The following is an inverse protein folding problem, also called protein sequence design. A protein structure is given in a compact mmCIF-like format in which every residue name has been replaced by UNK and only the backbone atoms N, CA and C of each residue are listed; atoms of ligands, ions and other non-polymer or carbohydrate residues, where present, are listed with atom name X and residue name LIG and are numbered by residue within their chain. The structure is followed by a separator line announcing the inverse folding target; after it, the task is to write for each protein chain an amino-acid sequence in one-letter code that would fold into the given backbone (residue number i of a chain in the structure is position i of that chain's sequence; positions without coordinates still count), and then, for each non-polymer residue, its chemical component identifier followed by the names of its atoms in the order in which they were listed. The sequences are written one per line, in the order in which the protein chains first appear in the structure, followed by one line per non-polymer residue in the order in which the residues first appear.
data_IF_423826148348
#
_entry.id   IF_423826148348
#
_cell.length_a   1.000
_cell.length_b   1.000
_cell.length_c   1.000
_cell.angle_alpha   90.00
_cell.angle_beta   90.00
_cell.angle_gamma   90.00
#
_symmetry.space_group_name_H-M   'P 1'
#
loop_
_entity.id
_entity.type
_entity.pdbx_description
1 polymer ?
#
# COMPACT_ATOMS: atom_id res chain seq x y z
N UNK A 1 9.34 16.81 -14.74
CA UNK A 1 7.98 16.47 -14.85
C UNK A 1 7.61 15.51 -14.47
N UNK A 2 8.31 14.15 -14.50
CA UNK A 2 7.81 13.13 -13.75
C UNK A 2 7.86 13.62 -12.46
N UNK A 3 8.98 13.63 -11.30
CA UNK A 3 9.14 13.95 -10.18
C UNK A 3 7.68 15.07 -9.52
N UNK A 4 7.37 16.06 -10.29
CA UNK A 4 6.55 16.82 -10.00
C UNK A 4 5.12 16.14 -10.12
N UNK A 5 4.93 14.87 -10.51
CA UNK A 5 3.78 14.35 -11.11
C UNK A 5 3.91 13.24 -9.63
N UNK A 6 5.19 12.65 -9.07
CA UNK A 6 4.90 11.48 -8.03
C UNK A 6 4.54 13.06 -6.83
N UNK A 7 5.03 14.13 -6.39
CA UNK A 7 4.90 14.61 -5.65
C UNK A 7 3.19 15.18 -5.50
N UNK A 8 2.61 15.17 -6.59
CA UNK A 8 1.29 15.57 -6.74
C UNK A 8 0.90 14.16 -5.97
N UNK A 9 0.86 13.37 -6.78
CA UNK A 9 0.31 11.99 -6.21
C UNK A 9 0.90 11.70 -4.55
N UNK A 10 1.54 12.08 -4.32
CA UNK A 10 1.66 11.78 -2.83
C UNK A 10 0.58 12.69 -1.90
N UNK A 11 0.83 13.75 -2.57
CA UNK A 11 -0.35 15.15 -1.76
C UNK A 11 -1.56 14.69 -2.00
N UNK A 12 -2.12 13.67 -3.20
CA UNK A 12 -3.46 13.07 -3.25
C UNK A 12 -3.53 12.13 -2.30
N UNK A 13 -2.70 11.20 -1.77
CA UNK A 13 -3.02 10.07 -1.14
C UNK A 13 -3.29 10.59 0.17
N UNK A 14 -2.56 11.84 0.92
CA UNK A 14 -2.96 12.33 2.55
C UNK A 14 -4.78 12.56 2.30
N UNK A 15 -4.75 13.01 1.17
CA UNK A 15 -6.28 13.82 1.22
C UNK A 15 -7.64 12.27 0.73
N UNK A 16 -7.05 11.24 0.64
CA UNK A 16 -8.16 10.10 0.10
C UNK A 16 -8.68 9.74 1.44
N UNK A 17 -10.06 10.00 0.91
CA UNK A 17 -10.73 8.81 1.94
C UNK A 17 -11.45 7.78 1.44
N UNK A 18 -11.07 6.67 0.27
CA UNK A 18 -11.63 5.71 -0.61
C UNK A 18 -10.38 5.10 -0.36
N UNK A 19 -10.52 3.52 -0.45
CA UNK A 19 -9.78 2.69 -0.46
C UNK A 19 -9.18 2.71 -2.46
N UNK A 20 -10.30 3.06 -3.19
CA UNK A 20 -10.44 2.71 -4.18
C UNK A 20 -9.41 4.18 -4.81
N UNK A 21 -9.81 5.26 -4.49
CA UNK A 21 -8.96 6.47 -4.82
C UNK A 21 -7.46 6.49 -4.44
N UNK A 22 -7.42 5.92 -3.13
CA UNK A 22 -6.28 5.75 -2.55
C UNK A 22 -5.37 4.59 -3.35
N UNK A 23 -5.67 3.49 -3.80
CA UNK A 23 -5.02 2.60 -4.87
C UNK A 23 -4.75 3.23 -6.20
N UNK A 24 -5.70 4.18 -6.63
CA UNK A 24 -5.07 4.94 -8.31
C UNK A 24 -3.62 5.81 -8.09
N UNK A 25 -3.78 6.38 -6.68
CA UNK A 25 -2.89 7.58 -6.37
C UNK A 25 -1.67 6.76 -6.20
N UNK A 26 -1.33 5.93 -5.21
CA UNK A 26 -0.44 4.61 -4.88
C UNK A 26 0.41 4.01 -6.58
N UNK A 27 -0.67 3.53 -7.21
CA UNK A 27 -0.10 3.61 -8.59
C UNK A 27 0.47 4.30 -9.15
N UNK A 28 -0.19 5.51 -9.36
CA UNK A 28 0.46 7.04 -10.44
C UNK A 28 1.84 7.20 -9.42
N UNK A 29 1.82 7.12 -8.31
CA UNK A 29 3.33 7.27 -7.83
C UNK A 29 4.26 6.31 -7.90
N UNK A 30 3.94 4.98 -8.35
CA UNK A 30 4.71 4.04 -8.26
C UNK A 30 5.38 3.61 -9.76
N UNK A 31 4.27 4.30 -10.82
CA UNK A 31 4.90 4.56 -11.85
C UNK A 31 5.97 5.36 -12.35
N UNK A 32 5.44 6.75 -11.83
CA UNK A 32 6.59 7.99 -11.95
C UNK A 32 7.98 7.09 -11.24
N UNK A 33 7.64 6.26 -10.18
CA UNK A 33 9.42 5.81 -9.56
C UNK A 33 9.90 4.25 -10.24
N UNK A 34 9.11 3.66 -10.77
CA UNK A 34 9.58 2.46 -12.15
C UNK A 34 10.21 3.33 -12.89
N UNK A 35 9.69 4.75 -13.55
CA UNK A 35 10.54 5.38 -14.93
C UNK A 35 11.78 6.01 -13.63
N UNK A 36 11.82 6.65 -12.72
CA UNK A 36 12.87 6.98 -11.96
C UNK A 36 14.12 6.02 -11.57
N UNK A 37 13.89 4.50 -11.17
CA UNK A 37 14.90 3.71 -10.90
C UNK A 37 15.81 3.38 -12.12
N UNK A 38 14.74 3.65 -13.51
CA UNK A 38 15.41 2.92 -14.83
C UNK A 38 15.79 4.32 -15.77
N UNK A 39 16.27 5.44 -14.83
CA UNK A 39 16.18 6.65 -15.85
C UNK A 39 17.76 6.73 -16.51
N UNK A 40 18.65 6.15 -15.84
CA UNK A 40 19.83 5.78 -16.94
C UNK A 40 19.68 4.52 -17.59
N UNK A 41 19.58 4.82 -18.91
CA UNK A 41 19.47 4.16 -20.15
C UNK A 41 20.57 3.06 -20.60
N UNK A 42 21.56 3.67 -20.19
CA UNK A 42 23.06 3.45 -20.27
C UNK A 42 23.70 2.25 -19.94
N UNK A 43 23.21 2.00 -18.60
CA UNK A 43 23.18 1.16 -17.09
C UNK A 43 22.45 0.26 -17.59
N UNK A 44 23.18 -1.31 -17.52
CA UNK A 44 22.39 -2.62 -17.22
C UNK A 44 21.19 -2.35 -15.66
N UNK A 45 22.64 -2.17 -14.87
CA UNK A 45 21.81 -2.02 -13.57
C UNK A 45 20.81 -1.17 -13.23
N UNK A 46 20.65 0.04 -13.66
CA UNK A 46 19.82 1.00 -13.66
C UNK A 46 18.45 0.40 -14.24
N UNK A 47 18.22 0.09 -15.22
CA UNK A 47 17.30 -1.11 -16.07
C UNK A 47 16.87 -2.48 -15.31
N UNK A 48 17.35 -2.88 -15.41
CA UNK A 48 17.00 -4.44 -14.08
C UNK A 48 16.46 -3.75 -12.87
N UNK A 49 17.06 -2.69 -12.42
CA UNK A 49 16.55 -2.10 -10.83
C UNK A 49 14.72 -1.40 -10.77
N UNK A 50 15.16 -1.06 -12.31
CA UNK A 50 13.62 -0.50 -12.89
C UNK A 50 12.45 -1.65 -12.86
N UNK A 51 13.11 -2.63 -13.56
CA UNK A 51 12.27 -4.07 -13.98
C UNK A 51 12.15 -4.92 -12.83
N UNK A 52 12.66 -4.70 -11.69
CA UNK A 52 12.62 -5.56 -10.54
C UNK A 52 11.62 -5.07 -9.47
N UNK A 53 11.60 -3.51 -9.48
CA UNK A 53 10.24 -2.27 -9.13
C UNK A 53 9.52 -2.96 -9.59
N UNK A 54 9.28 -2.60 -10.98
CA UNK A 54 8.11 -2.95 -11.46
C UNK A 54 7.30 -3.89 -11.04
N UNK A 55 8.01 -5.86 -11.79
CA UNK A 55 7.48 -6.30 -11.25
C UNK A 55 6.97 -6.56 -9.93
N UNK A 56 7.82 -6.73 -8.74
CA UNK A 56 7.40 -6.96 -7.29
C UNK A 56 6.20 -5.57 -7.21
N UNK A 57 6.23 -4.42 -7.49
CA UNK A 57 5.14 -3.48 -7.57
C UNK A 57 3.93 -3.58 -8.15
N UNK A 58 4.13 -4.18 -9.11
CA UNK A 58 2.63 -4.41 -10.21
C UNK A 58 2.02 -6.10 -9.26
N UNK A 59 2.58 -6.47 -9.18
CA UNK A 59 2.32 -8.11 -8.16
C UNK A 59 1.51 -7.48 -6.93
N UNK A 60 2.09 -6.87 -5.98
CA UNK A 60 1.64 -6.35 -4.81
C UNK A 60 0.13 -5.71 -4.72
N UNK A 61 0.35 -4.39 -5.77
CA UNK A 61 -1.04 -3.85 -6.49
C UNK A 61 -1.97 -4.78 -6.83
N UNK A 62 -1.73 -5.67 -7.33
CA UNK A 62 -2.70 -6.67 -7.44
C UNK A 62 -3.04 -7.60 -6.40
N UNK A 63 -2.37 -7.79 -5.38
CA UNK A 63 -3.07 -8.32 -4.09
C UNK A 63 -3.65 -6.98 -3.31
N UNK A 64 -3.17 -5.96 -3.22
CA UNK A 64 -4.12 -4.84 -3.33
C UNK A 64 -5.68 -4.80 -3.23
N UNK A 65 -5.82 -4.91 -4.92
CA UNK A 65 -7.14 -4.80 -5.07
C UNK A 65 -7.91 -6.17 -4.66
N UNK A 66 -7.12 -7.03 -4.83
CA UNK A 66 -7.92 -8.78 -4.43
C UNK A 66 -8.40 -7.83 -2.91
N UNK A 67 -7.64 -7.56 -2.09
CA UNK A 67 -7.97 -7.42 -0.38
C UNK A 67 -9.05 -6.10 -0.71
N UNK A 68 -9.12 -5.01 -1.39
CA UNK A 68 -10.54 -4.55 -1.61
C UNK A 68 -11.38 -4.69 -2.05
N UNK A 69 -11.41 -5.43 -3.31
CA UNK A 69 -12.65 -6.48 -3.52
C UNK A 69 -13.36 -7.35 -2.62
N UNK A 70 -12.51 -8.03 -1.78
CA UNK A 70 -12.70 -8.47 -0.57
C UNK A 70 -13.45 -8.27 0.71
N UNK A 71 -13.11 -6.97 0.66
CA UNK A 71 -13.74 -6.06 1.98
C UNK A 71 -14.92 -5.13 1.09
N UNK A 72 -15.39 -4.57 0.10
CA UNK A 72 -16.40 -4.44 -0.28
C UNK A 72 -17.26 -5.55 -0.72
N UNK A 73 -16.99 -6.53 -1.14
CA UNK A 73 -17.77 -7.93 -0.76
C UNK A 73 -18.43 -8.30 0.76
N UNK A 74 -17.66 -7.79 1.43
CA UNK A 74 -18.21 -8.00 2.53
C UNK A 74 -18.83 -6.74 3.41
N UNK A 75 -18.52 -5.52 3.20
CA UNK A 75 -19.17 -4.10 3.57
C UNK A 75 -19.89 -3.93 2.87
N UNK A 76 -19.75 -3.80 1.17
CA UNK A 76 -20.43 -2.98 0.50
C UNK A 76 -20.11 -1.59 0.49
N UNK A 77 -19.44 -0.98 0.74
CA UNK A 77 -18.40 0.10 0.93
C UNK A 77 -17.34 0.47 0.89
N UNK A 78 -15.93 1.23 0.44
CA UNK A 78 -14.83 1.50 0.08
C UNK A 78 -14.57 2.43 1.51
N UNK A 79 -15.32 3.53 1.01
CA UNK A 79 -14.87 4.86 1.89
C UNK A 79 -14.79 4.57 3.61
N UNK A 80 -13.93 4.91 3.95
CA UNK A 80 -13.41 5.26 5.70
C UNK A 80 -14.61 5.38 6.44
N UNK A 81 -15.18 6.14 6.28
CA UNK A 81 -15.99 6.69 7.27
C UNK A 81 -17.36 6.05 7.52
N UNK A 82 -18.06 5.54 6.67
CA UNK A 82 -18.97 4.06 6.15
C UNK A 82 -18.39 2.91 6.73
N UNK A 83 -16.96 2.77 6.21
CA UNK A 83 -16.27 1.43 7.18
C UNK A 83 -15.90 1.37 8.64
N UNK A 84 -15.95 2.70 9.46
CA UNK A 84 -15.28 2.61 10.63
C UNK A 84 -16.87 2.39 11.03
N UNK A 85 -18.12 2.77 10.59
CA UNK A 85 -18.84 3.30 10.96
C UNK A 85 -19.61 1.39 11.28
N UNK A 86 -19.82 1.03 9.78
CA UNK A 86 -20.39 -0.28 9.58
C UNK A 86 -19.29 -1.81 10.44
N UNK A 87 -18.14 -0.94 10.99
CA UNK A 87 -16.94 -1.92 11.79
C UNK A 87 -17.49 -1.88 13.03
N UNK A 88 -18.12 -0.21 13.95
CA UNK A 88 -18.54 -0.55 15.32
C UNK A 88 -19.73 -1.06 15.76
N UNK A 89 -20.27 -1.68 14.94
CA UNK A 89 -21.88 -2.48 14.82
C UNK A 89 -21.46 -4.17 15.43
N UNK A 90 -21.67 -4.87 15.95
CA UNK A 90 -21.52 -6.28 16.22
C UNK A 90 -22.59 -6.69 15.03
N UNK A 91 -21.27 -7.82 13.92
CA UNK A 91 -21.84 -8.32 13.37
C UNK A 91 -22.58 -9.54 13.63
N UNK A 92 -23.61 -9.37 13.45
CA UNK A 92 -24.46 -10.84 14.17
C UNK A 92 -24.20 -12.37 13.34
N UNK A 93 -24.21 -13.36 14.15
CA UNK A 93 -23.24 -14.22 13.86
C UNK A 93 -23.92 -14.89 12.49
N UNK A 94 -25.07 -14.50 11.90
CA UNK A 94 -25.44 -15.07 10.97
C UNK A 94 -24.60 -14.47 9.86
N UNK A 95 -23.53 -13.75 9.84
CA UNK A 95 -22.68 -13.33 8.83
C UNK A 95 -21.12 -13.71 9.16
N UNK A 96 -20.99 -14.63 9.70
CA UNK A 96 -19.70 -14.91 10.13
C UNK A 96 -18.92 -14.98 8.65
N UNK A 97 -19.21 -15.50 8.34
CA UNK A 97 -18.63 -15.83 6.29
C UNK A 97 -17.98 -14.07 5.84
N UNK A 98 -19.17 -13.12 5.68
CA UNK A 98 -19.04 -11.44 5.84
C UNK A 98 -17.76 -11.69 6.66
N UNK A 99 -17.51 -11.24 7.49
CA UNK A 99 -16.77 -11.08 8.58
C UNK A 99 -15.14 -11.48 8.35
N UNK A 100 -15.35 -12.56 7.89
CA UNK A 100 -14.00 -13.50 7.50
C UNK A 100 -13.44 -13.00 6.13
N UNK A 101 -14.13 -12.73 4.88
CA UNK A 101 -13.99 -11.63 3.90
C UNK A 101 -13.24 -10.57 4.06
N UNK A 102 -14.01 -9.84 5.17
CA UNK A 102 -13.80 -8.24 5.99
C UNK A 102 -12.01 -8.30 6.30
N UNK A 103 -11.88 -9.49 6.91
CA UNK A 103 -10.69 -9.30 8.01
C UNK A 103 -9.45 -10.15 7.06
N UNK A 104 -10.12 -11.23 5.87
CA UNK A 104 -8.92 -11.67 5.10
C UNK A 104 -8.15 -10.11 3.95
N UNK A 105 -9.29 -9.43 3.76
CA UNK A 105 -9.12 -8.08 2.94
C UNK A 105 -8.12 -7.27 3.61
N UNK A 106 -8.46 -7.19 4.93
CA UNK A 106 -7.88 -5.95 5.55
C UNK A 106 -6.10 -6.36 5.86
N UNK A 107 -6.36 -7.92 6.27
CA UNK A 107 -5.12 -8.12 6.64
C UNK A 107 -3.95 -7.88 5.01
N UNK A 108 -4.75 -8.13 3.69
CA UNK A 108 -4.43 -8.49 2.66
C UNK A 108 -3.67 -6.93 1.95
N UNK A 109 -4.79 -5.87 2.33
CA UNK A 109 -4.67 -4.18 2.08
C UNK A 109 -3.31 -3.98 3.13
N UNK A 110 -3.42 -4.72 4.22
CA UNK A 110 -2.01 -3.76 5.59
C UNK A 110 -0.87 -4.54 4.71
N UNK A 111 -0.63 -5.79 4.29
CA UNK A 111 0.92 -6.52 3.81
C UNK A 111 1.05 -5.75 2.72
N UNK A 112 0.10 -4.85 1.74
CA UNK A 112 0.62 -4.12 0.73
C UNK A 112 1.47 -2.82 1.29
N UNK A 113 0.31 -2.08 2.28
CA UNK A 113 0.89 -1.08 2.37
C UNK A 113 2.62 -1.23 3.68
N UNK A 114 2.75 -2.24 4.50
CA UNK A 114 3.63 -2.67 4.73
C UNK A 114 4.90 -3.02 3.65
N UNK A 115 4.36 -3.59 2.34
CA UNK A 115 5.58 -3.72 1.58
C UNK A 115 5.87 -2.63 0.50
N UNK A 116 5.27 -1.62 0.82
CA UNK A 116 5.23 -0.33 -0.18
C UNK A 116 6.66 0.71 0.96
N UNK A 117 6.49 0.25 2.55
CA UNK A 117 7.17 1.19 3.10
C UNK A 117 8.56 0.65 3.06
N UNK A 118 8.77 -0.88 2.85
CA UNK A 118 9.65 -1.94 3.11
C UNK A 118 9.97 -2.58 4.28
N UNK A 119 8.72 -2.65 4.88
CA UNK A 119 8.53 -3.22 6.45
C UNK A 119 9.08 -4.20 6.35
N UNK A 120 10.19 -4.57 7.88
CA UNK A 120 10.44 -6.30 7.19
C UNK A 120 9.33 -7.14 8.20
N UNK A 121 8.91 -8.47 7.20
CA UNK A 121 9.94 -9.05 6.75
C UNK A 121 9.96 -8.79 4.69
N UNK A 122 8.89 -7.85 4.50
CA UNK A 122 8.37 -7.60 3.04
C UNK A 122 9.27 -6.44 2.67
N UNK A 123 11.11 -6.32 2.98
CA UNK A 123 12.06 -5.40 2.44
C UNK A 123 12.92 -6.46 1.26
N UNK A 124 12.52 -7.17 0.97
CA UNK A 124 13.46 -8.25 -0.39
C UNK A 124 13.51 -7.20 -1.36
N UNK A 125 13.01 -6.35 -1.61
CA UNK A 125 12.27 -5.46 -3.02
C UNK A 125 13.97 -4.09 -3.22
N UNK A 126 14.04 -4.01 -1.61
CA UNK A 126 14.96 -2.56 -1.38
C UNK A 126 16.06 -2.26 -1.85
N UNK A 127 17.18 -3.18 -1.60
CA UNK A 127 18.07 -3.56 -1.27
C UNK A 127 18.60 -3.49 -2.89
N UNK A 128 17.94 -4.72 -3.80
CA UNK A 128 18.34 -4.42 -5.15
C UNK A 128 17.90 -3.44 -6.28
N UNK A 129 17.00 -2.13 -5.54
CA UNK A 129 16.21 -1.13 -5.82
C UNK A 129 17.21 -0.27 -6.18
N UNK A 130 17.47 -0.25 -4.88
CA UNK A 130 18.53 1.05 -4.00
C UNK A 130 19.74 1.06 -4.54
N UNK A 131 20.23 -0.33 -4.82
CA UNK A 131 21.66 -0.23 -5.47
C UNK A 131 21.77 -0.22 -6.48
N UNK A 132 21.02 -0.75 -7.92
CA UNK A 132 20.73 -0.28 -9.14
C UNK A 132 20.41 1.40 -9.60
N UNK A 133 19.52 2.07 -8.52
CA UNK A 133 18.74 2.77 -9.43
C UNK A 133 19.86 4.54 -9.45
N UNK A 134 19.66 5.40 -9.69
CA UNK A 134 20.62 6.71 -10.13
C UNK A 134 20.69 7.45 -8.42
N UNK A 135 21.49 8.07 -7.81
CA UNK A 135 21.99 8.17 -6.57
C UNK A 135 20.29 9.29 -5.60
N UNK A 136 20.10 9.79 -7.00
CA UNK A 136 19.40 11.25 -6.79
C UNK A 136 17.89 11.19 -6.64
N UNK A 137 17.57 9.62 -7.37
CA UNK A 137 16.13 9.12 -7.43
C UNK A 137 16.24 8.26 -6.14
N UNK A 138 17.16 7.48 -5.80
CA UNK A 138 16.72 6.88 -4.69
C UNK A 138 16.77 7.49 -3.29
N UNK A 139 17.88 8.74 -3.18
CA UNK A 139 17.30 9.43 -1.87
C UNK A 139 15.49 9.87 -1.83
N UNK A 140 15.04 10.80 -3.26
CA UNK A 140 13.98 10.82 -3.28
C UNK A 140 12.67 9.63 -2.60
N UNK A 141 13.01 8.16 -3.47
CA UNK A 141 12.26 7.56 -3.03
C UNK A 141 12.30 6.85 -2.15
N UNK A 142 13.56 6.79 -0.92
CA UNK A 142 13.75 5.98 -0.24
C UNK A 142 13.09 6.84 1.00
N UNK A 143 12.68 8.34 1.22
CA UNK A 143 12.28 8.83 2.39
C UNK A 143 11.00 9.49 2.15
N UNK A 144 10.58 10.12 1.14
CA UNK A 144 9.33 10.69 0.82
C UNK A 144 8.29 9.76 0.62
N UNK A 145 8.22 8.83 0.19
CA UNK A 145 7.01 8.24 0.13
C UNK A 145 7.13 7.50 1.05
N UNK A 146 8.10 7.02 2.25
CA UNK A 146 7.69 6.03 3.68
C UNK A 146 6.98 6.91 4.10
N UNK A 147 7.41 8.35 4.10
CA UNK A 147 6.47 9.18 5.25
C UNK A 147 5.35 9.62 4.75
N UNK A 148 5.02 9.34 3.74
CA UNK A 148 3.27 9.67 2.72
C UNK A 148 2.88 8.23 3.05
N UNK A 149 3.17 7.44 2.94
CA UNK A 149 2.20 5.99 3.13
C UNK A 149 2.24 5.84 4.00
N UNK A 150 2.81 5.87 5.49
CA UNK A 150 3.20 5.72 6.87
C UNK A 150 2.15 6.52 7.46
N UNK A 151 1.85 7.84 6.95
CA UNK A 151 0.64 8.71 7.33
C UNK A 151 -0.38 8.03 6.75
N UNK A 152 -0.38 7.63 5.65
CA UNK A 152 -1.61 7.09 5.43
C UNK A 152 -2.24 5.52 5.87
N UNK A 153 -1.06 4.46 6.26
CA UNK A 153 -1.14 3.62 7.06
C UNK A 153 -1.49 3.81 8.65
N UNK A 154 -1.57 5.32 9.34
CA UNK A 154 -2.03 5.66 10.11
C UNK A 154 -3.46 5.62 10.26
N UNK A 155 -3.96 6.38 9.24
CA UNK A 155 -5.69 6.68 8.89
C UNK A 155 -5.77 5.13 8.43
N UNK A 156 -5.10 4.05 7.91
CA UNK A 156 -6.09 2.72 7.73
C UNK A 156 -6.57 1.99 9.10
N UNK A 157 -5.28 2.16 10.13
CA UNK A 157 -5.02 1.39 11.08
C UNK A 157 -6.08 1.95 11.82
N UNK A 158 -6.48 3.79 12.34
CA UNK A 158 -7.72 3.66 12.88
C UNK A 158 -9.11 3.70 11.97
N UNK A 159 -9.42 3.34 10.86
CA UNK A 159 -10.38 2.73 10.27
C UNK A 159 -10.69 1.24 10.83
N UNK A 160 -10.04 0.59 10.99
CA UNK A 160 -9.95 -0.89 11.31
C UNK A 160 -9.50 -1.05 12.57
N UNK A 161 -9.68 -0.01 13.48
CA UNK A 161 -9.13 -0.24 14.97
C UNK A 161 -10.04 -1.34 15.79
N UNK A 162 -11.13 -1.22 15.25
CA UNK A 162 -12.55 -2.45 16.03
C UNK A 162 -11.43 -3.75 15.38
N UNK A 163 -11.76 -3.84 14.68
CA UNK A 163 -11.01 -5.21 14.32
C UNK A 163 -10.00 -6.15 15.00
N UNK A 164 -9.43 -5.17 15.84
CA UNK A 164 -7.75 -5.36 16.36
C UNK A 164 -7.80 -6.19 16.96
N UNK A 165 -8.52 -6.49 17.89
CA UNK A 165 -8.69 -7.65 18.90
C UNK A 165 -8.78 -8.86 18.01
N UNK A 166 -9.08 -9.02 16.76
CA UNK A 166 -9.25 -10.35 16.25
C UNK A 166 -7.93 -10.45 15.18
N UNK A 167 -6.84 -9.38 15.33
CA UNK A 167 -5.54 -9.40 14.31
C UNK A 167 -4.58 -8.44 15.48
N UNK A 168 -4.52 -8.81 16.71
CA UNK A 168 -3.47 -8.47 17.14
C UNK A 168 -2.07 -9.65 17.01
N UNK A 169 -2.23 -10.58 17.02
CA UNK A 169 -1.77 -11.72 16.72
C UNK A 169 -0.56 -11.52 15.80
N UNK A 170 -1.29 -11.32 14.43
CA UNK A 170 -0.53 -10.66 13.10
C UNK A 170 0.17 -9.51 13.54
N UNK A 171 -0.40 -8.00 14.40
CA UNK A 171 0.88 -7.16 14.42
C UNK A 171 1.85 -7.09 15.43
N UNK A 172 1.55 -8.32 16.34
CA UNK A 172 2.79 -8.57 17.71
C UNK A 172 4.01 -9.74 16.47
N UNK A 173 3.65 -10.43 15.84
CA UNK A 173 4.66 -10.35 14.58
C UNK A 173 5.34 -10.04 13.85
N UNK A 174 5.39 -8.91 13.31
CA UNK A 174 6.06 -7.34 12.61
C UNK A 174 6.65 -6.67 13.30
N UNK A 175 6.16 -6.73 15.01
CA UNK A 175 6.94 -5.73 15.42
C UNK A 175 7.82 -6.26 16.68
#
# INVERSE_FOLDING_TARGET
SIFLLSVLALMLLVSCSDLISAYLVIEMQALCFYILASFRRDSAFSTEAGLKYFISGAFISGIFLFGASLIYGGLGTLNFNNMSLLLSFPLENEFEHLKLFVLVGVLLVTITLLFKVAAAPFHFWSPDVYEGSPLSSTVIFSIIPKIVIFSFFIKWVSVIGLLFNDIKGFFVLIG
#
